data_IF_876475868429
#
_entry.id   IF_876475868429
#
_cell.length_a   1.000
_cell.length_b   1.000
_cell.length_c   1.000
_cell.angle_alpha   90.00
_cell.angle_beta   90.00
_cell.angle_gamma   90.00
#
_symmetry.space_group_name_H-M   'P 1'
#
loop_
_entity.id
_entity.type
_entity.pdbx_description
1 polymer ?
#
# COMPACT_ATOMS: atom_id res chain seq x y z
N UNK A 1 24.09 -88.26 14.25
CA UNK A 1 24.47 -87.46 13.22
C UNK A 1 24.11 -86.56 13.65
N UNK A 2 24.45 -85.57 14.93
CA UNK A 2 24.16 -84.08 15.33
C UNK A 2 25.53 -83.43 15.79
N UNK A 3 26.10 -83.87 16.19
CA UNK A 3 27.51 -83.42 16.83
C UNK A 3 28.82 -82.58 15.96
N UNK A 4 28.56 -83.00 14.78
CA UNK A 4 30.13 -82.33 13.66
C UNK A 4 29.78 -81.33 12.86
N UNK A 5 28.21 -80.88 12.75
CA UNK A 5 27.76 -79.38 12.50
C UNK A 5 28.23 -78.44 13.33
N UNK A 6 27.81 -78.63 14.38
CA UNK A 6 28.08 -77.74 15.23
C UNK A 6 29.24 -77.30 15.98
N UNK A 7 30.10 -78.49 15.81
CA UNK A 7 32.12 -77.98 16.03
C UNK A 7 32.42 -76.31 15.17
N UNK A 8 32.52 -77.37 13.67
CA UNK A 8 32.30 -76.62 12.90
C UNK A 8 31.98 -75.05 12.47
N UNK A 9 30.87 -74.95 13.15
CA UNK A 9 30.59 -73.49 13.66
C UNK A 9 31.41 -72.59 14.44
N UNK A 10 31.96 -73.13 15.65
CA UNK A 10 32.64 -72.85 16.23
C UNK A 10 34.29 -72.77 16.36
N UNK A 11 34.84 -72.93 14.75
CA UNK A 11 36.10 -72.65 14.49
C UNK A 11 36.56 -72.03 13.25
N UNK A 12 35.10 -71.55 12.91
CA UNK A 12 35.05 -70.79 11.39
C UNK A 12 35.33 -69.61 11.74
N UNK A 13 36.67 -68.77 11.55
CA UNK A 13 36.79 -67.19 11.55
C UNK A 13 35.95 -66.48 10.79
N UNK A 14 34.98 -67.17 9.49
CA UNK A 14 33.82 -66.63 8.77
C UNK A 14 32.46 -66.25 9.28
N UNK A 15 32.19 -67.25 10.25
CA UNK A 15 30.99 -66.91 11.35
C UNK A 15 30.98 -65.88 12.07
N UNK A 16 32.08 -65.10 12.12
CA UNK A 16 31.95 -64.17 13.04
C UNK A 16 31.65 -62.28 12.35
N UNK A 17 31.76 -62.48 10.74
CA UNK A 17 31.10 -61.38 10.37
C UNK A 17 29.20 -61.30 10.08
N UNK A 18 28.80 -62.75 10.07
CA UNK A 18 27.20 -62.97 9.83
C UNK A 18 26.78 -63.00 11.24
N UNK A 19 27.90 -63.14 12.18
CA UNK A 19 26.72 -62.96 13.57
C UNK A 19 27.17 -61.18 14.05
N UNK A 20 28.30 -60.92 13.27
CA UNK A 20 28.14 -59.10 13.78
C UNK A 20 27.31 -58.26 12.90
N UNK A 21 26.97 -59.04 11.60
CA UNK A 21 25.94 -57.88 10.59
C UNK A 21 24.85 -58.38 11.13
N UNK A 22 24.04 -59.52 11.95
CA UNK A 22 23.07 -59.88 12.58
C UNK A 22 22.92 -59.27 13.46
N UNK A 23 23.53 -58.60 14.57
CA UNK A 23 23.31 -57.30 15.72
C UNK A 23 23.78 -56.38 15.14
N UNK A 24 24.25 -56.03 13.87
CA UNK A 24 24.25 -54.38 13.37
C UNK A 24 22.89 -53.89 12.85
N UNK A 25 22.80 -55.02 12.11
CA UNK A 25 21.07 -54.78 10.74
C UNK A 25 20.13 -54.17 11.76
N UNK A 26 19.65 -54.69 12.78
CA UNK A 26 18.07 -54.44 13.52
C UNK A 26 18.33 -52.36 13.82
N UNK A 27 20.03 -52.30 14.14
CA UNK A 27 20.34 -50.88 14.68
C UNK A 27 20.15 -50.28 13.36
N UNK A 28 21.16 -50.45 11.81
CA UNK A 28 21.38 -49.78 11.29
C UNK A 28 19.92 -50.03 10.80
N UNK A 29 18.35 -51.07 10.84
CA UNK A 29 17.31 -50.41 10.71
C UNK A 29 16.99 -49.29 11.27
N UNK A 30 16.88 -49.48 12.11
CA UNK A 30 16.23 -48.87 13.66
C UNK A 30 17.16 -46.96 12.97
N UNK A 31 18.56 -47.25 12.97
CA UNK A 31 18.99 -45.58 12.08
C UNK A 31 17.84 -44.84 11.11
N UNK A 32 18.38 -45.81 9.77
CA UNK A 32 17.10 -45.17 8.77
C UNK A 32 15.92 -45.27 9.13
N UNK A 33 15.15 -46.14 9.60
CA UNK A 33 14.02 -45.83 9.68
C UNK A 33 13.56 -44.62 10.78
N UNK A 34 14.27 -43.79 11.79
CA UNK A 34 14.35 -42.90 12.66
C UNK A 34 14.95 -41.26 11.41
N UNK A 35 15.83 -41.57 10.71
CA UNK A 35 15.95 -40.80 9.48
C UNK A 35 14.86 -40.47 9.04
N UNK A 36 14.44 -41.48 8.44
CA UNK A 36 13.01 -41.23 7.74
C UNK A 36 11.82 -40.48 8.13
N UNK A 37 11.53 -41.12 9.47
CA UNK A 37 10.83 -40.37 10.36
C UNK A 37 10.76 -38.62 10.68
N UNK A 38 12.04 -38.03 10.89
CA UNK A 38 12.50 -37.00 11.51
C UNK A 38 12.58 -36.42 9.94
N UNK A 39 12.55 -36.72 8.54
CA UNK A 39 12.99 -36.18 7.45
C UNK A 39 11.27 -35.51 7.28
N UNK A 40 9.83 -36.70 7.41
CA UNK A 40 8.89 -36.41 7.27
C UNK A 40 7.91 -35.44 8.53
N UNK A 41 8.66 -35.79 9.58
CA UNK A 41 8.52 -34.76 10.72
C UNK A 41 8.95 -33.07 10.65
N UNK A 42 10.23 -32.93 9.77
CA UNK A 42 10.52 -31.88 9.38
C UNK A 42 9.68 -31.06 8.60
N UNK A 43 9.62 -31.26 7.37
CA UNK A 43 8.80 -31.67 5.94
C UNK A 43 7.54 -30.85 6.61
N UNK A 44 6.66 -31.69 7.05
CA UNK A 44 5.54 -31.53 7.56
C UNK A 44 5.39 -30.14 8.38
N UNK A 45 6.54 -30.07 9.44
CA UNK A 45 6.45 -28.94 10.24
C UNK A 45 6.94 -27.79 9.39
N UNK A 46 7.51 -27.51 8.71
CA UNK A 46 7.52 -26.73 7.66
C UNK A 46 6.82 -26.38 6.79
N UNK A 47 5.97 -27.28 5.89
CA UNK A 47 5.01 -26.64 5.41
C UNK A 47 3.80 -26.44 6.25
N UNK A 48 3.34 -26.68 7.55
CA UNK A 48 2.71 -26.03 8.28
C UNK A 48 2.86 -25.12 8.44
N UNK A 49 4.30 -24.63 9.18
CA UNK A 49 5.12 -23.42 9.01
C UNK A 49 4.32 -21.98 8.37
N UNK A 50 4.61 -22.67 7.08
CA UNK A 50 4.47 -21.59 5.86
C UNK A 50 2.92 -21.61 5.98
N UNK A 51 1.92 -22.39 5.89
CA UNK A 51 0.22 -22.49 5.96
C UNK A 51 0.36 -21.25 7.06
N UNK A 52 0.73 -21.46 8.66
CA UNK A 52 0.18 -20.92 9.45
C UNK A 52 0.85 -19.21 9.18
N UNK A 53 1.98 -19.06 8.64
CA UNK A 53 2.74 -17.46 8.35
C UNK A 53 1.76 -16.67 7.01
N UNK A 54 1.78 -17.55 6.32
CA UNK A 54 0.81 -17.05 5.06
C UNK A 54 -0.85 -17.14 5.59
N UNK A 55 -1.16 -17.65 6.58
CA UNK A 55 -2.48 -17.20 6.82
C UNK A 55 -2.99 -15.95 8.29
N UNK A 56 -1.67 -16.30 8.83
CA UNK A 56 -1.70 -15.03 9.87
C UNK A 56 -1.54 -13.54 9.00
N UNK A 57 -0.78 -13.23 7.86
CA UNK A 57 -0.32 -12.54 6.72
C UNK A 57 -2.29 -12.04 6.55
N UNK A 58 -2.64 -13.04 5.76
CA UNK A 58 -3.87 -13.16 5.04
C UNK A 58 -4.99 -12.72 6.17
N UNK A 59 -5.24 -12.50 7.45
CA UNK A 59 -5.90 -12.15 8.16
C UNK A 59 -5.48 -11.16 8.85
N UNK A 60 -4.16 -10.48 8.78
CA UNK A 60 -4.02 -8.95 9.55
C UNK A 60 -4.20 -8.49 8.34
N UNK A 61 -3.94 -8.50 6.85
CA UNK A 61 -4.28 -7.97 5.44
C UNK A 61 -6.06 -7.82 6.00
N UNK A 62 -6.80 -8.64 5.98
CA UNK A 62 -8.43 -8.49 5.76
C UNK A 62 -8.48 -7.27 7.15
N UNK A 63 -7.70 -7.93 8.64
CA UNK A 63 -7.87 -6.94 9.74
C UNK A 63 -7.69 -5.43 9.60
N UNK A 64 -6.46 -5.15 8.61
CA UNK A 64 -6.29 -3.48 8.15
C UNK A 64 -7.58 -2.94 7.11
N UNK A 65 -7.85 -3.95 6.54
CA UNK A 65 -9.32 -3.61 5.87
C UNK A 65 -10.16 -3.11 5.95
N UNK A 66 -10.77 -3.40 7.84
CA UNK A 66 -12.11 -3.52 8.02
C UNK A 66 -11.84 -2.43 9.08
N UNK A 67 -12.80 -1.58 9.43
CA UNK A 67 -12.73 -0.89 10.53
C UNK A 67 -13.80 -1.15 11.00
N UNK A 68 -13.86 -2.54 12.37
CA UNK A 68 -15.25 -2.55 13.06
C UNK A 68 -15.85 -4.17 12.69
N UNK A 69 -15.09 -4.63 11.92
CA UNK A 69 -15.78 -6.24 11.32
C UNK A 69 -15.21 -7.06 12.17
N UNK A 70 -15.99 -8.29 12.75
CA UNK A 70 -15.72 -8.97 13.72
C UNK A 70 -14.65 -10.10 13.21
N UNK A 71 -14.27 -10.51 14.33
CA UNK A 71 -13.51 -11.92 14.26
C UNK A 71 -13.70 -12.92 13.21
N UNK A 72 -14.79 -12.73 12.70
CA UNK A 72 -15.44 -13.94 11.25
C UNK A 72 -14.57 -13.48 10.06
N UNK A 73 -14.55 -12.36 9.71
CA UNK A 73 -13.91 -11.93 8.24
C UNK A 73 -12.42 -12.58 8.16
N UNK A 74 -11.51 -11.68 9.52
CA UNK A 74 -10.66 -12.10 9.65
C UNK A 74 -10.54 -14.07 9.86
N UNK A 75 -10.87 -14.78 10.56
CA UNK A 75 -11.11 -15.77 10.48
C UNK A 75 -11.18 -16.58 8.61
N UNK A 76 -11.90 -16.13 8.20
CA UNK A 76 -12.70 -16.66 6.98
C UNK A 76 -11.22 -16.50 5.92
N UNK A 77 -10.74 -15.24 5.79
CA UNK A 77 -9.39 -14.31 5.04
C UNK A 77 -8.61 -15.71 5.47
N UNK A 78 -7.99 -15.75 6.84
CA UNK A 78 -6.76 -17.04 7.65
C UNK A 78 -7.22 -18.13 6.73
N UNK A 79 -8.43 -18.37 6.89
CA UNK A 79 -8.65 -19.99 6.92
C UNK A 79 -8.50 -20.51 5.38
N UNK A 80 -9.12 -19.26 4.55
CA UNK A 80 -9.18 -19.43 3.16
C UNK A 80 -7.63 -19.34 2.56
N UNK A 81 -6.95 -18.81 3.08
CA UNK A 81 -5.43 -19.24 2.58
C UNK A 81 -4.74 -19.98 3.27
N UNK A 82 -5.46 -20.69 4.49
CA UNK A 82 -4.56 -21.55 4.73
C UNK A 82 -4.62 -23.28 3.72
N UNK A 83 -6.10 -22.71 3.49
CA UNK A 83 -6.68 -24.03 2.73
C UNK A 83 -5.92 -23.77 1.56
N UNK A 84 -5.63 -22.99 0.77
CA UNK A 84 -5.17 -22.90 -0.45
C UNK A 84 -3.52 -23.15 -0.25
N UNK A 85 -3.40 -22.84 0.72
CA UNK A 85 -1.41 -23.59 0.37
C UNK A 85 -1.25 -24.48 1.49
N UNK A 86 -2.04 -25.16 2.23
CA UNK A 86 -1.86 -25.92 3.07
C UNK A 86 -1.92 -27.27 2.27
N UNK A 87 -0.50 -27.99 1.77
CA UNK A 87 -0.34 -29.04 1.15
C UNK A 87 -0.39 -30.19 1.94
N UNK A 88 -0.94 -30.04 3.22
CA UNK A 88 -0.92 -31.45 4.27
C UNK A 88 -2.06 -31.12 5.02
N UNK A 89 -2.03 -32.80 5.32
CA UNK A 89 -3.94 -33.41 6.00
C UNK A 89 -3.65 -32.48 6.92
N UNK A 90 -4.96 -31.86 7.51
CA UNK A 90 -5.21 -31.06 8.95
C UNK A 90 -5.98 -32.20 9.81
N UNK A 91 -5.85 -32.90 11.10
CA UNK A 91 -6.47 -33.67 11.84
C UNK A 91 -7.20 -32.99 12.82
N UNK A 92 -6.69 -31.42 12.85
CA UNK A 92 -7.29 -30.70 14.20
C UNK A 92 -7.54 -29.55 13.64
N UNK A 93 -8.48 -28.24 13.57
CA UNK A 93 -8.97 -27.50 13.64
C UNK A 93 -8.31 -26.19 13.22
N UNK A 94 -7.80 -25.49 12.84
CA UNK A 94 -6.96 -24.27 12.85
C UNK A 94 -7.39 -23.52 13.98
N UNK A 95 -6.76 -22.81 14.71
CA UNK A 95 -7.25 -21.92 15.71
C UNK A 95 -6.78 -20.25 15.16
N UNK A 96 -7.92 -19.64 14.89
CA UNK A 96 -7.34 -18.04 14.14
C UNK A 96 -8.21 -17.12 15.41
N UNK A 97 -7.04 -16.42 16.29
CA UNK A 97 -7.65 -15.91 17.31
C UNK A 97 -6.91 -13.96 16.59
N UNK A 98 -8.11 -13.26 17.10
CA UNK A 98 -7.84 -11.71 17.21
C UNK A 98 -8.19 -11.04 17.63
N UNK A 99 -7.54 -9.94 18.53
CA UNK A 99 -6.23 -10.14 18.71
C UNK A 99 -5.81 -11.65 19.53
N UNK A 100 -4.27 -11.90 19.53
CA UNK A 100 -3.86 -12.86 19.62
C UNK A 100 -3.74 -13.52 21.13
N UNK A 101 -4.00 -14.45 21.48
CA UNK A 101 -4.25 -15.01 22.93
C UNK A 101 -2.75 -15.71 23.08
N UNK A 102 -1.59 -15.67 22.59
CA UNK A 102 -0.77 -16.15 23.46
C UNK A 102 0.71 -15.02 23.13
N UNK A 103 1.77 -15.77 24.00
CA UNK A 103 3.04 -14.84 23.48
C UNK A 103 3.10 -13.36 23.96
N UNK A 104 4.20 -13.17 23.31
CA UNK A 104 4.84 -11.22 23.60
C UNK A 104 3.44 -10.32 23.10
N UNK A 105 2.96 -11.28 21.65
CA UNK A 105 2.03 -9.90 21.49
C UNK A 105 0.24 -10.52 22.04
N UNK A 106 -0.09 -11.10 22.85
CA UNK A 106 -1.32 -11.30 24.06
C UNK A 106 -1.57 -9.95 23.93
N UNK A 107 -3.38 -10.07 23.34
CA UNK A 107 -3.87 -9.10 23.41
C UNK A 107 -3.58 -7.52 22.52
N UNK A 108 -2.76 -8.13 22.23
CA UNK A 108 -2.73 -6.58 20.84
C UNK A 108 -3.53 -6.59 19.69
N UNK A 109 -4.37 -5.73 20.07
CA UNK A 109 -5.59 -5.75 18.78
C UNK A 109 -5.27 -5.40 17.22
N UNK A 110 -3.99 -5.17 17.24
CA UNK A 110 -3.68 -5.15 15.59
C UNK A 110 -2.77 -6.70 15.33
N UNK A 111 -3.31 -7.55 16.22
CA UNK A 111 -2.04 -8.87 15.78
C UNK A 111 -2.95 -9.92 15.28
N UNK A 112 -2.93 -11.01 14.53
CA UNK A 112 -3.32 -12.31 14.00
C UNK A 112 -2.64 -13.34 14.40
N UNK A 113 -3.10 -14.28 15.04
CA UNK A 113 -2.39 -15.51 15.29
C UNK A 113 -3.02 -16.96 15.18
N UNK A 114 -2.52 -17.24 14.01
CA UNK A 114 -2.81 -18.98 13.86
C UNK A 114 -2.23 -19.98 14.38
N UNK A 115 -2.89 -20.61 14.73
CA UNK A 115 -2.28 -22.06 15.68
C UNK A 115 -2.85 -22.83 14.32
N UNK A 116 -1.82 -24.04 13.83
CA UNK A 116 -1.94 -25.31 13.30
C UNK A 116 -1.62 -26.32 14.05
N UNK A 117 -2.54 -27.48 14.33
CA UNK A 117 -1.70 -28.91 14.45
C UNK A 117 -2.20 -29.57 13.78
N UNK A 118 -2.01 -31.39 14.21
CA UNK A 118 -1.57 -32.12 13.06
C UNK A 118 -1.07 -33.31 14.18
N UNK A 119 -2.26 -34.75 13.66
CA UNK A 119 -1.25 -35.74 14.43
C UNK A 119 -1.07 -36.57 13.51
N UNK A 120 0.28 -36.84 13.32
CA UNK A 120 1.40 -37.76 12.31
C UNK A 120 1.46 -38.84 12.80
N UNK A 121 1.17 -39.76 12.19
CA UNK A 121 1.87 -41.50 12.26
C UNK A 121 2.83 -41.21 12.11
N UNK A 122 4.01 -41.77 12.60
CA UNK A 122 5.33 -42.08 12.09
C UNK A 122 5.90 -43.26 12.25
N UNK A 123 6.14 -44.33 11.23
CA UNK A 123 6.27 -45.89 11.53
C UNK A 123 6.99 -46.00 12.61
N UNK A 124 8.21 -45.84 12.52
CA UNK A 124 9.43 -46.25 13.49
C UNK A 124 9.58 -45.22 14.76
N UNK A 125 8.63 -44.10 14.65
CA UNK A 125 8.89 -43.52 16.00
C UNK A 125 7.68 -43.93 16.83
N UNK A 126 6.52 -43.85 16.08
CA UNK A 126 5.23 -45.20 16.63
C UNK A 126 5.34 -46.30 17.21
N UNK A 127 6.53 -47.30 16.93
CA UNK A 127 6.99 -48.37 17.13
C UNK A 127 7.36 -48.05 18.64
N UNK A 128 7.84 -47.20 19.19
CA UNK A 128 8.50 -46.63 20.50
C UNK A 128 7.59 -45.87 21.04
N UNK A 129 6.97 -45.15 20.51
CA UNK A 129 6.42 -43.76 21.72
C UNK A 129 4.80 -44.17 21.47
N UNK A 130 4.16 -45.26 21.32
CA UNK A 130 3.06 -45.71 21.38
C UNK A 130 1.72 -45.12 20.85
N UNK A 131 1.99 -43.91 19.85
CA UNK A 131 1.11 -43.23 19.23
C UNK A 131 1.48 -42.04 18.59
N UNK A 132 0.39 -41.70 17.61
CA UNK A 132 0.39 -40.41 16.90
C UNK A 132 1.25 -39.28 17.64
N UNK A 133 2.13 -38.82 17.15
CA UNK A 133 3.25 -37.49 17.16
C UNK A 133 2.48 -36.13 16.67
N UNK A 134 2.11 -35.48 17.77
CA UNK A 134 1.47 -34.21 17.80
C UNK A 134 2.91 -33.02 16.98
N UNK A 135 2.62 -32.62 15.77
CA UNK A 135 3.34 -31.62 14.98
C UNK A 135 2.37 -29.70 15.30
N UNK A 136 2.91 -28.89 15.36
CA UNK A 136 1.82 -27.70 15.66
C UNK A 136 2.80 -26.78 14.69
N UNK A 137 2.09 -25.66 14.38
CA UNK A 137 2.94 -24.72 13.62
C UNK A 137 2.08 -23.43 14.79
N UNK A 138 2.95 -22.23 14.70
CA UNK A 138 2.17 -21.12 15.25
C UNK A 138 2.94 -19.42 14.76
N UNK A 139 2.18 -18.97 14.05
CA UNK A 139 3.05 -17.57 13.56
C UNK A 139 1.88 -16.60 14.19
N UNK A 140 2.22 -15.57 13.97
CA UNK A 140 1.95 -14.19 14.55
C UNK A 140 1.84 -13.18 13.72
N UNK A 141 1.18 -12.48 12.83
CA UNK A 141 1.40 -11.64 12.53
C UNK A 141 0.70 -9.70 12.50
N UNK A 142 1.14 -8.85 13.06
CA UNK A 142 0.84 -7.26 13.33
C UNK A 142 0.80 -6.31 12.43
N UNK A 143 0.24 -5.68 12.36
CA UNK A 143 -0.47 -5.01 11.83
C UNK A 143 0.37 -3.55 12.44
N UNK A 144 1.40 -3.34 11.59
CA UNK A 144 2.74 -1.38 12.49
C UNK A 144 2.51 -0.91 11.42
N UNK A 145 2.30 0.66 12.16
CA UNK A 145 2.44 2.07 10.63
C UNK A 145 3.87 1.99 10.17
N UNK A 146 3.78 2.19 9.06
CA UNK A 146 4.83 2.18 7.91
C UNK A 146 5.63 3.77 7.69
N UNK A 147 4.71 4.81 8.59
CA UNK A 147 4.99 6.13 8.24
C UNK A 147 3.89 7.18 8.20
N UNK A 148 4.19 8.49 7.82
CA UNK A 148 3.13 8.61 7.30
C UNK A 148 3.53 9.61 5.67
N UNK A 149 2.33 9.50 5.21
CA UNK A 149 2.67 10.12 3.61
C UNK A 149 1.65 11.00 3.43
N UNK A 150 2.13 12.12 2.14
CA UNK A 150 1.60 12.76 1.76
C UNK A 150 1.15 12.89 -0.05
N UNK A 151 1.61 11.76 -0.28
CA UNK A 151 1.78 11.46 -1.80
C UNK A 151 1.63 10.09 -2.17
N UNK A 152 0.30 9.97 -2.73
CA UNK A 152 -0.33 8.57 -2.52
C UNK A 152 -0.52 8.55 -4.59
N UNK A 153 -0.03 7.46 -5.55
CA UNK A 153 -0.22 7.76 -6.42
C UNK A 153 -1.57 6.06 -6.70
N UNK A 154 -2.47 5.97 -6.95
CA UNK A 154 -3.43 4.93 -6.98
C UNK A 154 -3.23 3.93 -8.29
N UNK A 155 -2.56 3.98 -9.35
CA UNK A 155 -2.08 3.53 -10.57
C UNK A 155 -2.22 2.06 -9.73
N UNK A 156 -3.21 0.79 -10.32
CA UNK A 156 -2.72 -0.75 -10.24
C UNK A 156 -2.44 -0.76 -11.28
N UNK A 157 -1.58 -0.80 -12.37
CA UNK A 157 -0.87 -1.59 -13.72
C UNK A 157 0.29 -1.46 -13.75
N UNK A 158 0.89 -2.00 -14.18
CA UNK A 158 2.14 -2.37 -14.34
C UNK A 158 3.07 -1.07 -15.32
N UNK A 159 2.70 0.05 -14.76
CA UNK A 159 3.18 1.94 -15.52
C UNK A 159 3.62 2.09 -13.84
N UNK A 160 4.65 3.16 -14.09
CA UNK A 160 5.11 3.47 -12.66
C UNK A 160 4.18 4.71 -12.14
N UNK A 161 3.72 4.97 -10.98
CA UNK A 161 3.06 5.55 -10.33
C UNK A 161 3.54 7.09 -10.13
N UNK A 162 4.43 6.93 -9.85
CA UNK A 162 5.53 8.17 -9.64
C UNK A 162 6.84 8.16 -9.86
N UNK A 163 6.71 8.60 -11.11
CA UNK A 163 8.01 8.72 -12.30
C UNK A 163 8.43 10.25 -11.45
N UNK A 164 9.70 10.35 -11.07
CA UNK A 164 10.72 11.55 -11.49
C UNK A 164 12.02 11.80 -12.12
N UNK A 165 11.80 12.49 -12.88
CA UNK A 165 12.67 12.76 -14.03
C UNK A 165 13.21 14.26 -14.36
N UNK A 166 14.45 14.06 -15.33
CA UNK A 166 14.94 15.11 -15.42
C UNK A 166 16.11 16.18 -14.41
N UNK A 167 15.99 17.24 -13.92
CA UNK A 167 16.50 17.54 -12.75
C UNK A 167 15.80 17.86 -11.79
N UNK A 168 14.73 17.78 -11.66
CA UNK A 168 13.65 17.60 -10.72
C UNK A 168 14.43 17.26 -8.64
N UNK A 169 14.07 18.49 -8.16
CA UNK A 169 14.49 18.06 -6.80
C UNK A 169 13.03 18.25 -5.95
N UNK A 170 12.56 17.19 -5.74
CA UNK A 170 11.77 16.59 -4.92
C UNK A 170 12.18 16.63 -3.06
N UNK A 171 11.44 17.67 -2.55
CA UNK A 171 11.27 17.62 -0.46
C UNK A 171 10.40 17.33 -0.12
N UNK A 172 9.78 16.11 0.14
CA UNK A 172 8.94 16.14 1.58
C UNK A 172 9.16 16.14 2.80
N UNK A 173 8.35 16.32 3.68
CA UNK A 173 8.79 15.97 5.06
C UNK A 173 7.68 15.16 5.27
N UNK A 174 7.87 13.99 4.58
CA UNK A 174 6.35 13.20 4.32
C UNK A 174 7.09 11.96 3.79
N UNK A 175 6.50 10.72 3.49
CA UNK A 175 6.70 9.85 2.72
C UNK A 175 6.03 9.64 1.61
N UNK A 176 6.07 9.68 0.42
CA UNK A 176 5.16 8.64 -0.72
C UNK A 176 5.12 7.29 -0.77
N UNK A 177 3.55 7.19 -1.37
CA UNK A 177 3.50 6.12 -1.82
C UNK A 177 2.75 5.89 -3.42
N UNK A 178 3.44 4.08 -3.89
CA UNK A 178 2.95 4.18 -4.95
C UNK A 178 2.00 2.46 -4.99
N UNK A 179 0.93 2.14 -5.53
CA UNK A 179 0.15 1.70 -5.36
C UNK A 179 0.83 0.72 -7.03
N UNK A 180 0.86 0.95 -7.67
CA UNK A 180 1.34 0.67 -8.76
C UNK A 180 2.51 -0.89 -8.39
N UNK A 181 2.20 -2.29 -9.10
CA UNK A 181 2.70 -3.55 -8.95
C UNK A 181 4.39 -3.12 -9.96
N UNK A 182 4.51 -2.10 -10.69
CA UNK A 182 5.48 -1.83 -11.65
C UNK A 182 6.79 -2.28 -10.98
N UNK A 183 7.97 -2.28 -11.78
CA UNK A 183 9.41 -3.18 -11.27
C UNK A 183 9.98 -1.64 -10.90
N UNK A 184 9.28 -0.44 -11.79
CA UNK A 184 9.73 0.68 -11.84
C UNK A 184 8.47 1.89 -10.81
N UNK A 185 7.82 1.12 -10.02
CA UNK A 185 6.74 1.58 -9.70
C UNK A 185 6.79 3.08 -9.03
N UNK A 186 8.21 3.66 -8.28
CA UNK A 186 8.61 4.43 -7.90
C UNK A 186 10.16 5.11 -8.59
N UNK A 187 10.10 5.34 -9.29
CA UNK A 187 11.75 5.73 -10.37
C UNK A 187 12.41 7.42 -10.32
N UNK A 188 13.15 7.28 -9.59
CA UNK A 188 14.21 8.72 -9.62
C UNK A 188 15.41 8.75 -10.53
N UNK A 189 14.83 9.32 -11.68
CA UNK A 189 15.46 8.91 -12.82
C UNK A 189 16.70 10.22 -13.37
N UNK A 190 17.92 10.31 -13.77
CA UNK A 190 18.26 11.70 -14.28
C UNK A 190 19.34 11.86 -13.36
N UNK A 191 19.19 12.88 -13.11
CA UNK A 191 19.78 14.48 -12.04
C UNK A 191 18.83 14.59 -11.12
N UNK A 192 18.08 14.09 -10.94
CA UNK A 192 16.61 14.28 -10.15
C UNK A 192 16.93 13.71 -8.83
N UNK A 193 16.68 14.23 -7.36
CA UNK A 193 17.14 13.80 -6.34
C UNK A 193 16.14 14.21 -5.28
N UNK A 194 15.42 13.06 -4.64
CA UNK A 194 14.31 12.91 -3.84
C UNK A 194 14.80 12.63 -1.77
N UNK A 195 14.10 13.75 -1.25
CA UNK A 195 13.87 13.91 -0.35
C UNK A 195 12.75 13.28 0.87
N UNK A 196 12.63 12.08 0.76
CA UNK A 196 11.34 11.90 0.96
C UNK A 196 11.36 10.24 2.44
N UNK A 197 10.57 10.10 2.84
CA UNK A 197 10.86 8.77 3.95
C UNK A 197 9.45 8.27 4.51
N UNK A 198 9.23 7.67 4.55
CA UNK A 198 9.67 6.31 3.62
C UNK A 198 9.01 6.48 2.09
N UNK A 199 9.58 6.37 1.25
CA UNK A 199 9.51 5.62 -0.06
C UNK A 199 8.55 4.21 -0.19
N UNK A 200 7.42 4.22 -0.37
CA UNK A 200 7.01 2.49 -0.46
C UNK A 200 6.80 2.19 -1.48
N UNK A 201 6.23 1.30 -2.21
CA UNK A 201 5.87 0.62 -3.08
C UNK A 201 5.21 -0.57 -3.19
N UNK A 202 4.00 -0.87 -3.98
CA UNK A 202 3.34 -2.17 -3.80
C UNK A 202 4.53 -3.01 -4.91
N UNK A 203 5.11 -1.95 -5.78
CA UNK A 203 6.05 -2.86 -6.85
C UNK A 203 7.44 -2.40 -6.47
N UNK A 204 8.23 -2.24 -7.35
CA UNK A 204 9.68 -2.08 -7.15
C UNK A 204 9.78 -0.80 -6.74
N UNK A 205 11.18 -0.11 -6.15
CA UNK A 205 11.76 1.03 -6.11
C UNK A 205 13.22 0.97 -6.27
N UNK A 206 13.29 1.09 -7.62
CA UNK A 206 14.83 1.09 -8.08
C UNK A 206 16.01 2.05 -7.67
N UNK A 207 17.30 1.34 -7.24
CA UNK A 207 17.89 2.66 -6.59
C UNK A 207 18.01 3.16 -7.21
N UNK A 208 18.20 4.88 -6.88
CA UNK A 208 18.02 6.32 -7.53
C UNK A 208 18.88 7.08 -6.33
N UNK A 209 18.99 8.41 -6.76
CA UNK A 209 19.38 9.44 -6.25
C UNK A 209 18.17 10.24 -4.60
N UNK A 210 18.32 9.59 -3.84
CA UNK A 210 17.67 9.73 -2.92
C UNK A 210 18.69 9.80 -1.28
N UNK A 211 17.96 10.94 -1.08
CA UNK A 211 18.61 11.35 0.17
C UNK A 211 19.50 10.34 1.32
N UNK A 212 20.47 10.51 1.88
CA UNK A 212 20.61 9.81 3.18
C UNK A 212 19.90 9.66 4.35
N UNK A 213 19.64 7.87 4.78
CA UNK A 213 18.53 7.68 5.62
C UNK A 213 16.98 7.69 4.82
N UNK A 214 17.09 7.74 4.14
CA UNK A 214 15.41 7.53 2.82
C UNK A 214 15.49 5.72 3.28
N UNK A 215 14.46 5.52 4.00
CA UNK A 215 13.80 4.39 4.32
C UNK A 215 12.86 3.73 2.47
N UNK A 216 13.41 2.52 1.87
CA UNK A 216 12.53 2.30 0.74
C UNK A 216 12.14 1.29 1.05
N UNK A 217 10.66 0.78 0.43
CA UNK A 217 9.99 -0.03 1.19
C UNK A 217 9.32 -0.88 0.12
N UNK A 218 10.04 -1.70 -0.43
CA UNK A 218 9.29 -2.62 -1.85
C UNK A 218 8.84 -3.74 -1.64
N UNK A 219 7.71 -3.88 -2.15
CA UNK A 219 6.67 -5.09 -2.16
C UNK A 219 5.60 -5.01 -0.68
N UNK A 220 5.60 -3.40 -0.22
CA UNK A 220 4.32 -2.67 0.40
C UNK A 220 2.80 -3.33 0.08
N UNK A 221 1.92 -3.49 1.06
CA UNK A 221 1.13 -3.56 0.93
C UNK A 221 -0.13 -1.96 0.05
N UNK A 222 -0.43 -1.94 -0.76
CA UNK A 222 -1.19 -0.87 -1.45
C UNK A 222 -2.21 -0.40 -0.43
N UNK A 223 -2.35 0.86 -0.20
CA UNK A 223 -2.49 1.34 0.56
C UNK A 223 -4.06 2.36 -0.02
N UNK A 224 -5.01 2.59 0.59
CA UNK A 224 -6.31 2.65 0.17
C UNK A 224 -6.20 4.13 -0.05
N UNK A 225 -7.68 4.82 -1.13
CA UNK A 225 -7.79 5.76 -1.31
C UNK A 225 -8.57 6.58 0.04
N UNK A 226 -7.91 7.31 0.38
CA UNK A 226 -8.39 8.01 1.75
C UNK A 226 -9.49 8.58 1.56
N UNK A 227 -10.08 9.30 0.49
CA UNK A 227 -10.91 9.99 0.25
C UNK A 227 -12.28 9.02 -0.58
N UNK A 228 -11.93 7.61 -0.86
CA UNK A 228 -12.67 6.91 -1.09
C UNK A 228 -14.41 6.96 -0.87
N UNK A 229 -14.93 7.35 0.04
CA UNK A 229 -16.16 7.41 1.41
C UNK A 229 -16.73 9.01 0.88
N UNK A 230 -15.98 9.93 0.25
CA UNK A 230 -16.58 10.95 -0.50
C UNK A 230 -17.49 10.46 -1.10
N UNK A 231 -18.81 11.68 -1.46
CA UNK A 231 -19.83 11.25 -1.72
C UNK A 231 -19.15 11.75 -3.70
N UNK A 232 -20.24 10.96 -4.55
CA UNK A 232 -19.33 11.76 -5.86
C UNK A 232 -20.02 12.77 -6.13
N UNK A 233 -19.90 13.46 -6.90
CA UNK A 233 -20.71 15.22 -7.17
C UNK A 233 -22.00 15.07 -7.60
N UNK A 234 -22.65 15.77 -7.68
CA UNK A 234 -23.74 15.49 -8.17
C UNK A 234 -23.95 15.40 -9.43
N UNK A 235 -24.87 15.41 -10.19
CA UNK A 235 -25.40 15.51 -12.01
C UNK A 235 -25.17 17.20 -12.30
N UNK A 236 -24.22 17.65 -13.01
CA UNK A 236 -24.33 18.82 -13.08
C UNK A 236 -24.70 18.86 -14.98
N UNK A 237 -26.27 19.84 -14.63
CA UNK A 237 -26.35 20.10 -15.63
C UNK A 237 -25.62 21.24 -17.09
N UNK A 238 -25.80 21.15 -18.38
CA UNK A 238 -24.73 22.48 -19.19
C UNK A 238 -24.78 23.88 -18.52
N UNK A 239 -23.56 24.25 -18.42
CA UNK A 239 -24.13 25.71 -17.68
C UNK A 239 -22.79 26.46 -18.72
N UNK A 240 -23.28 28.13 -18.90
CA UNK A 240 -22.35 28.94 -20.50
C UNK A 240 -21.46 29.79 -19.07
N UNK A 241 -21.42 29.73 -17.80
CA UNK A 241 -21.31 30.80 -16.93
C UNK A 241 -19.92 30.63 -17.11
N UNK A 242 -19.11 31.40 -17.02
CA UNK A 242 -17.31 31.12 -17.40
C UNK A 242 -16.69 32.20 -16.66
N UNK A 243 -15.95 31.86 -15.54
CA UNK A 243 -14.99 33.10 -14.55
C UNK A 243 -14.18 33.08 -15.40
N UNK A 244 -13.43 34.39 -16.39
CA UNK A 244 -12.92 34.44 -17.46
C UNK A 244 -12.20 36.29 -16.48
N UNK A 245 -10.85 36.22 -16.36
CA UNK A 245 -10.21 37.41 -15.84
C UNK A 245 -9.00 37.40 -16.73
N UNK A 246 -8.93 38.36 -17.98
CA UNK A 246 -7.87 39.11 -18.76
C UNK A 246 -6.89 39.21 -17.80
N UNK A 247 -5.26 39.74 -18.27
CA UNK A 247 -4.57 40.78 -17.89
C UNK A 247 -4.60 42.04 -17.36
N UNK A 248 -4.27 42.09 -16.19
CA UNK A 248 -4.75 43.31 -15.88
C UNK A 248 -5.86 43.89 -15.42
N UNK A 249 -6.83 42.95 -15.52
CA UNK A 249 -8.28 43.02 -14.88
C UNK A 249 -8.31 42.30 -13.27
N UNK A 250 -9.11 42.76 -12.71
CA UNK A 250 -9.42 41.85 -11.65
C UNK A 250 -10.85 41.85 -11.62
N UNK A 251 -11.50 40.62 -10.60
CA UNK A 251 -12.81 40.01 -10.31
C UNK A 251 -12.64 39.10 -9.20
N UNK A 252 -14.25 39.34 -8.88
CA UNK A 252 -14.20 38.26 -7.86
C UNK A 252 -15.67 37.25 -8.12
N UNK A 253 -15.35 35.77 -7.96
CA UNK A 253 -16.45 35.18 -8.07
C UNK A 253 -16.79 34.44 -6.85
N UNK A 254 -18.17 34.10 -7.17
CA UNK A 254 -19.45 33.26 -6.33
C UNK A 254 -18.63 31.72 -6.25
N UNK A 255 -19.33 30.83 -5.60
CA UNK A 255 -18.97 29.43 -5.44
C UNK A 255 -20.62 29.09 -6.79
N UNK A 256 -20.12 27.77 -7.05
CA UNK A 256 -21.22 27.84 -8.00
C UNK A 256 -20.68 26.71 -9.52
N UNK A 257 -21.37 26.91 -10.19
CA UNK A 257 -21.31 26.10 -11.56
C UNK A 257 -20.83 26.92 -12.60
N UNK A 258 -19.15 26.22 -12.71
CA UNK A 258 -18.73 26.77 -14.50
C UNK A 258 -18.62 25.99 -15.24
N UNK A 259 -18.49 26.30 -16.16
CA UNK A 259 -18.06 25.73 -17.47
C UNK A 259 -16.25 25.88 -17.36
N UNK A 260 -16.31 26.62 -17.26
CA UNK A 260 -14.38 27.16 -17.79
C UNK A 260 -14.07 27.92 -16.43
N UNK A 261 -13.04 27.98 -15.94
CA UNK A 261 -11.94 29.05 -15.61
C UNK A 261 -11.01 29.71 -16.22
N UNK A 262 -10.72 30.31 -16.30
CA UNK A 262 -9.64 31.38 -17.20
C UNK A 262 -9.02 32.40 -16.53
N UNK A 263 -7.75 32.26 -16.00
CA UNK A 263 -7.53 33.90 -15.49
C UNK A 263 -5.90 33.95 -15.65
N UNK A 264 -6.30 35.26 -16.28
CA UNK A 264 -4.61 35.81 -16.61
C UNK A 264 -4.17 36.78 -15.85
N UNK A 265 -5.59 37.60 -15.15
CA UNK A 265 -5.29 38.50 -14.37
C UNK A 265 -5.43 38.59 -12.74
N UNK A 266 -6.12 39.22 -11.99
CA UNK A 266 -6.59 39.21 -10.76
C UNK A 266 -8.06 38.58 -10.30
N UNK A 267 -7.93 36.91 -9.82
CA UNK A 267 -9.22 36.60 -9.09
C UNK A 267 -9.17 36.66 -7.82
N UNK A 268 -10.24 36.51 -7.41
CA UNK A 268 -10.72 36.14 -5.81
C UNK A 268 -11.56 35.44 -5.96
N UNK A 269 -11.61 34.16 -5.30
CA UNK A 269 -12.89 33.19 -5.29
C UNK A 269 -13.37 32.96 -3.22
N UNK A 270 -14.95 33.54 -3.46
CA UNK A 270 -15.42 33.68 -2.35
C UNK A 270 -15.24 32.16 -1.50
N UNK A 271 -15.02 31.74 -0.54
CA UNK A 271 -15.46 30.47 0.23
C UNK A 271 -16.09 29.49 -0.62
N UNK A 272 -16.04 28.34 -0.31
CA UNK A 272 -17.69 27.82 -1.48
C UNK A 272 -16.90 26.27 -2.45
N UNK A 273 -18.35 25.65 -2.90
CA UNK A 273 -17.97 24.91 -3.55
C UNK A 273 -18.01 25.29 -5.24
N UNK A 274 -16.90 24.66 -6.29
CA UNK A 274 -16.85 25.57 -7.50
C UNK A 274 -17.32 24.12 -8.10
N UNK A 275 -18.14 23.86 -8.76
CA UNK A 275 -18.61 22.69 -9.93
C UNK A 275 -17.44 23.32 -11.23
N UNK A 276 -16.79 22.68 -12.04
CA UNK A 276 -16.15 23.01 -13.09
C UNK A 276 -16.45 21.70 -14.24
N UNK A 277 -17.24 22.42 -15.84
CA UNK A 277 -17.12 21.05 -16.71
C UNK A 277 -16.63 21.13 -17.70
N UNK A 278 -15.37 22.01 -17.69
CA UNK A 278 -14.44 22.34 -18.87
C UNK A 278 -13.13 21.83 -18.24
N UNK A 279 -12.83 23.04 -18.23
CA UNK A 279 -11.37 23.52 -17.88
C UNK A 279 -10.91 24.40 -16.77
N UNK A 280 -9.91 24.30 -15.87
CA UNK A 280 -9.11 25.22 -15.04
C UNK A 280 -8.32 25.75 -15.46
N UNK A 281 -8.08 26.54 -16.04
CA UNK A 281 -6.67 27.83 -16.25
C UNK A 281 -5.97 28.68 -15.47
N UNK A 282 -4.78 28.45 -14.95
CA UNK A 282 -4.32 29.79 -14.24
C UNK A 282 -3.05 30.20 -15.35
N UNK A 283 -3.36 31.38 -16.32
CA UNK A 283 -2.37 31.80 -16.44
C UNK A 283 -1.24 32.23 -15.98
N UNK A 284 0.23 32.55 -16.75
CA UNK A 284 1.20 32.96 -16.13
C UNK A 284 1.05 34.36 -15.77
N UNK A 285 0.56 35.57 -15.51
CA UNK A 285 -0.02 36.64 -15.18
C UNK A 285 -0.97 36.40 -14.05
N UNK A 286 -1.57 35.36 -13.88
CA UNK A 286 -2.97 34.98 -12.77
C UNK A 286 -2.23 35.45 -12.00
N UNK A 287 -3.10 36.16 -10.66
CA UNK A 287 -2.83 36.49 -9.53
C UNK A 287 -4.41 35.77 -8.48
N UNK A 288 -3.96 34.74 -8.18
CA UNK A 288 -5.33 34.24 -7.67
C UNK A 288 -5.43 33.94 -6.02
N UNK A 289 -6.45 34.49 -5.32
CA UNK A 289 -7.24 34.06 -4.10
C UNK A 289 -7.99 33.07 -3.84
N UNK A 290 -7.73 32.31 -2.96
CA UNK A 290 -9.02 31.47 -2.82
C UNK A 290 -8.96 30.55 -1.84
N UNK A 291 -9.52 31.23 -0.82
CA UNK A 291 -9.40 30.78 0.54
C UNK A 291 -10.73 30.24 1.15
N UNK A 292 -10.72 28.93 1.81
CA UNK A 292 -11.34 28.10 1.67
C UNK A 292 -12.77 27.89 0.80
N UNK A 293 -12.09 27.68 -0.42
CA UNK A 293 -12.30 26.87 -1.65
C UNK A 293 -12.00 25.71 -1.88
N UNK A 294 -13.41 25.08 -2.92
CA UNK A 294 -12.55 23.29 -3.36
C UNK A 294 -13.23 23.71 -4.90
N UNK A 295 -12.55 23.41 -5.75
CA UNK A 295 -12.70 23.37 -6.88
C UNK A 295 -13.03 21.67 -7.37
N UNK A 296 -14.43 21.13 -7.32
CA UNK A 296 -14.55 19.88 -8.41
C UNK A 296 -14.67 19.58 -10.17
N UNK A 297 -13.51 19.49 -10.03
CA UNK A 297 -13.60 19.03 -11.81
C UNK A 297 -14.18 17.78 -12.27
N UNK A 298 -15.15 18.02 -12.75
CA UNK A 298 -16.61 16.94 -13.57
C UNK A 298 -16.60 17.26 -14.29
N UNK A 299 -17.84 16.42 -15.28
CA UNK A 299 -18.04 17.11 -16.86
C UNK A 299 -20.02 17.53 -16.66
N UNK A 300 -20.04 18.15 -17.49
CA UNK A 300 -21.81 18.01 -17.50
C UNK A 300 -22.27 16.61 -18.12
N UNK A 301 -23.29 16.59 -16.90
CA UNK A 301 -24.16 14.82 -17.23
C UNK A 301 -22.85 14.07 -16.62
N UNK A 302 -21.91 13.67 -15.96
CA UNK A 302 -21.26 13.04 -15.41
C UNK A 302 -21.35 11.66 -15.23
N UNK A 303 -22.34 11.31 -15.07
CA UNK A 303 -22.94 9.83 -14.85
C UNK A 303 -22.94 9.32 -16.23
N UNK A 304 -23.16 9.69 -17.31
CA UNK A 304 -22.91 9.19 -18.69
C UNK A 304 -21.82 9.70 -19.41
N UNK A 305 -21.12 11.11 -18.97
CA UNK A 305 -20.09 11.85 -19.98
C UNK A 305 -19.27 11.59 -19.02
N UNK A 306 -18.24 10.15 -18.89
CA UNK A 306 -17.00 10.27 -18.16
C UNK A 306 -15.58 10.60 -19.05
N UNK A 307 -16.01 10.95 -19.78
CA UNK A 307 -14.57 11.31 -21.06
C UNK A 307 -14.09 12.43 -21.22
N UNK A 308 -15.30 13.48 -20.34
CA UNK A 308 -15.09 15.08 -20.31
C UNK A 308 -15.52 15.57 -19.21
N UNK A 309 -14.48 15.07 -18.28
CA UNK A 309 -13.95 15.49 -16.43
C UNK A 309 -13.15 16.95 -16.60
N UNK A 310 -12.99 17.45 -16.16
CA UNK A 310 -12.71 18.69 -16.59
C UNK A 310 -11.16 18.16 -16.10
N UNK A 311 -10.43 19.15 -15.98
CA UNK A 311 -8.72 19.43 -16.12
C UNK A 311 -8.09 20.42 -15.55
N UNK A 312 -7.24 21.05 -14.88
CA UNK A 312 -6.62 21.64 -14.18
C UNK A 312 -5.86 22.56 -14.62
N UNK A 313 -5.41 23.36 -15.08
CA UNK A 313 -3.84 24.09 -15.81
C UNK A 313 -3.11 25.50 -15.22
N UNK A 314 -2.08 24.97 -14.62
CA UNK A 314 -1.60 26.01 -13.69
C UNK A 314 0.20 26.34 -14.30
N UNK A 315 0.06 28.15 -15.35
CA UNK A 315 1.24 28.32 -15.38
C UNK A 315 2.39 28.39 -14.04
N UNK A 316 3.64 28.49 -14.62
CA UNK A 316 4.69 28.67 -13.07
C UNK A 316 4.87 30.41 -13.21
N UNK A 317 4.32 30.51 -13.79
CA UNK A 317 4.54 32.33 -13.38
C UNK A 317 3.07 32.97 -12.49
N UNK A 318 2.17 32.11 -12.28
CA UNK A 318 1.09 31.99 -11.60
C UNK A 318 1.20 32.53 -10.11
N UNK A 319 0.87 33.26 -9.60
CA UNK A 319 0.77 33.23 -7.96
C UNK A 319 -0.27 32.73 -7.54
N UNK A 320 -0.66 31.86 -6.57
CA UNK A 320 -1.43 30.82 -6.15
C UNK A 320 -1.55 31.12 -4.73
N UNK A 321 -2.62 31.69 -3.46
CA UNK A 321 -2.87 31.78 -2.64
C UNK A 321 -4.01 30.86 -2.56
N UNK A 322 -4.29 29.80 -1.98
CA UNK A 322 -5.37 29.25 -2.38
C UNK A 322 -5.53 27.60 -1.06
N UNK A 323 -6.43 28.16 -0.38
CA UNK A 323 -6.48 27.06 0.66
C UNK A 323 -7.85 26.50 0.67
N UNK A 324 -8.03 25.30 1.17
CA UNK A 324 -9.49 24.23 1.14
C UNK A 324 -9.97 24.78 1.88
N UNK A 325 -11.47 24.39 2.16
CA UNK A 325 -12.01 24.78 2.86
C UNK A 325 -11.96 23.94 4.63
N UNK A 326 -12.57 24.35 5.69
CA UNK A 326 -11.94 23.55 6.61
C UNK A 326 -13.23 22.86 7.28
N UNK A 327 -14.32 22.83 6.50
CA UNK A 327 -16.00 22.28 7.08
C UNK A 327 -16.50 21.85 5.73
N UNK A 328 -17.77 21.05 6.01
CA UNK A 328 -18.01 20.42 4.82
C UNK A 328 -17.68 19.13 4.17
N UNK A 329 -18.50 18.52 3.25
CA UNK A 329 -18.48 17.30 2.53
C UNK A 329 -17.01 17.55 2.44
N UNK A 330 -16.23 18.39 1.68
CA UNK A 330 -15.05 18.40 1.03
C UNK A 330 -13.49 19.05 2.04
N UNK A 331 -13.87 18.91 3.65
CA UNK A 331 -13.01 19.45 4.49
C UNK A 331 -11.33 19.40 4.03
N UNK A 332 -10.48 20.59 4.02
CA UNK A 332 -9.22 19.27 3.54
C UNK A 332 -9.01 19.42 2.04
N UNK A 333 -10.01 19.20 1.21
CA UNK A 333 -9.73 18.99 -0.14
C UNK A 333 -9.43 20.50 -0.93
N UNK A 334 -8.44 20.62 -2.04
CA UNK A 334 -8.65 22.12 -2.95
C UNK A 334 -9.03 21.66 -3.87
N UNK A 335 -8.22 20.41 -4.63
CA UNK A 335 -9.32 20.71 -6.16
C UNK A 335 -9.67 18.55 -6.03
N UNK A 336 -10.94 18.56 -6.53
CA UNK A 336 -11.09 17.07 -6.25
C UNK A 336 -11.31 16.43 -7.66
N UNK A 337 -11.19 15.61 -8.53
CA UNK A 337 -11.34 15.28 -9.92
C UNK A 337 -12.57 14.27 -9.59
N UNK A 338 -13.76 14.00 -10.42
CA UNK A 338 -14.74 13.34 -10.02
C UNK A 338 -14.21 12.11 -10.51
N UNK A 339 -14.30 11.32 -9.32
CA UNK A 339 -13.70 9.41 -9.77
C UNK A 339 -14.87 8.69 -11.09
N UNK A 340 -15.57 9.19 -11.73
CA UNK A 340 -16.18 8.71 -12.79
C UNK A 340 -15.63 8.95 -14.16
N UNK A 341 -14.12 9.66 -13.74
CA UNK A 341 -13.68 10.44 -14.76
C UNK A 341 -12.91 8.52 -15.60
N UNK A 342 -13.22 8.99 -17.19
CA UNK A 342 -12.70 7.56 -17.91
C UNK A 342 -11.48 8.14 -18.70
N UNK A 343 -11.38 9.20 -18.76
CA UNK A 343 -10.36 10.14 -19.79
C UNK A 343 -8.71 10.07 -18.77
N UNK A 344 -7.93 9.55 -19.82
CA UNK A 344 -6.58 9.42 -18.78
C UNK A 344 -5.82 10.75 -18.72
N UNK A 345 -6.27 12.09 -18.72
CA UNK A 345 -6.15 13.34 -18.85
C UNK A 345 -4.51 13.46 -17.96
N UNK A 346 -3.90 14.63 -18.04
CA UNK A 346 -2.76 15.34 -17.30
C UNK A 346 -3.78 16.22 -16.86
N UNK A 347 -3.38 16.41 -15.59
CA UNK A 347 -3.35 17.93 -14.64
C UNK A 347 -1.79 18.20 -14.44
N UNK A 348 -1.76 19.99 -14.93
CA UNK A 348 -0.60 19.95 -14.72
C UNK A 348 -0.62 21.60 -13.45
N UNK A 349 0.31 21.12 -12.44
CA UNK A 349 0.71 22.02 -11.81
C UNK A 349 2.20 22.53 -11.92
N UNK A 350 2.47 23.66 -12.34
CA UNK A 350 3.63 24.64 -12.16
C UNK A 350 3.58 25.87 -11.09
N UNK A 351 4.17 25.38 -9.85
CA UNK A 351 4.59 25.61 -8.59
C UNK A 351 5.79 27.31 -9.40
N UNK A 352 5.02 28.24 -8.35
CA UNK A 352 6.78 29.18 -7.77
C UNK A 352 6.55 28.89 -6.41
N UNK A 353 7.88 29.82 -6.30
CA UNK A 353 8.33 30.15 -4.89
C UNK A 353 7.16 30.84 -3.73
N UNK A 354 6.23 31.86 -4.50
CA UNK A 354 5.22 32.56 -3.90
C UNK A 354 4.15 32.03 -3.74
N UNK A 355 3.97 30.51 -4.51
CA UNK A 355 2.52 30.24 -4.49
C UNK A 355 2.15 29.48 -3.10
N UNK A 356 1.15 29.29 -2.72
CA UNK A 356 0.98 28.64 -1.33
C UNK A 356 -0.68 28.13 -1.72
N UNK A 357 -0.35 26.61 -1.97
CA UNK A 357 -1.63 25.69 -2.17
C UNK A 357 -1.78 24.76 -0.62
N UNK A 358 -2.94 25.11 0.26
CA UNK A 358 -2.93 24.10 1.32
C UNK A 358 -3.82 23.35 1.40
N UNK A 359 -4.00 21.79 1.34
CA UNK A 359 -5.06 21.06 0.93
C UNK A 359 -5.03 19.64 0.49
N UNK A 360 -5.69 19.37 -0.27
CA UNK A 360 -5.36 18.16 -0.80
C UNK A 360 -5.75 18.29 -2.23
N UNK A 361 -5.23 17.49 -3.24
CA UNK A 361 -5.29 17.40 -4.54
C UNK A 361 -5.72 16.12 -5.08
N UNK A 362 -6.71 15.98 -5.16
CA UNK A 362 -7.24 14.28 -5.27
C UNK A 362 -7.78 14.44 -6.99
N UNK A 363 -7.15 13.85 -7.85
CA UNK A 363 -7.26 13.29 -9.26
C UNK A 363 -7.23 11.73 -9.23
N UNK A 364 -7.87 11.10 -8.88
CA UNK A 364 -7.64 9.59 -8.51
C UNK A 364 -8.01 8.99 -9.93
N UNK A 365 -8.24 9.22 -11.38
CA UNK A 365 -8.39 8.85 -12.53
C UNK A 365 -7.31 9.09 -13.32
N UNK A 366 -6.65 10.41 -13.19
CA UNK A 366 -5.92 11.27 -14.04
C UNK A 366 -4.48 11.46 -13.15
N UNK A 367 -3.42 11.70 -14.51
CA UNK A 367 -2.38 11.69 -14.15
C UNK A 367 -2.01 13.47 -13.31
N UNK A 368 -1.45 13.72 -12.29
CA UNK A 368 -0.90 15.16 -11.62
C UNK A 368 0.83 15.13 -12.20
N UNK A 369 0.78 16.10 -13.14
CA UNK A 369 1.86 16.58 -13.51
C UNK A 369 2.64 17.69 -12.38
N UNK A 370 3.65 17.69 -11.96
CA UNK A 370 4.40 18.74 -10.99
C UNK A 370 5.04 18.77 -11.77
N UNK A 371 5.35 20.41 -12.35
CA UNK A 371 6.49 21.13 -12.39
C UNK A 371 6.87 22.33 -12.14
N UNK A 372 8.12 22.68 -11.75
CA UNK A 372 8.32 23.84 -11.26
C UNK A 372 10.19 24.77 -11.20
N UNK A 373 10.65 25.50 -12.25
CA UNK A 373 11.92 25.94 -11.89
C UNK A 373 12.15 26.10 -10.58
N UNK A 374 11.38 26.90 -9.54
CA UNK A 374 11.75 27.81 -8.64
C UNK A 374 11.15 27.05 -7.25
N UNK A 375 10.67 26.14 -7.26
CA UNK A 375 10.29 25.40 -6.39
C UNK A 375 8.81 26.21 -5.48
N UNK A 376 7.42 25.13 -5.42
CA UNK A 376 6.92 25.29 -4.86
C UNK A 376 6.91 25.04 -3.39
N UNK A 377 6.85 25.99 -2.15
CA UNK A 377 7.07 25.89 -0.92
C UNK A 377 5.85 25.92 -0.29
N UNK A 378 5.51 24.64 -0.07
CA UNK A 378 4.00 24.36 0.67
C UNK A 378 4.01 23.64 2.44
N UNK A 379 3.24 23.83 3.09
CA UNK A 379 3.40 23.55 4.85
C UNK A 379 2.67 22.90 4.54
N UNK A 380 1.60 22.27 3.95
CA UNK A 380 0.31 21.61 4.28
C UNK A 380 -0.32 21.09 2.49
N UNK A 381 0.65 20.24 2.18
CA UNK A 381 -0.20 19.80 0.81
C UNK A 381 -0.16 18.33 0.88
N UNK A 382 -1.30 17.40 0.09
CA UNK A 382 -1.39 16.51 -0.07
C UNK A 382 -1.79 15.73 -1.20
N UNK A 383 -1.40 14.93 -1.78
CA UNK A 383 -1.79 14.60 -3.24
C UNK A 383 -2.21 13.12 -3.33
N UNK A 384 -3.15 13.15 -3.79
CA UNK A 384 -3.76 11.35 -4.02
C UNK A 384 -4.10 12.13 -5.42
N UNK A 385 -3.23 11.22 -6.62
CA UNK A 385 -3.63 11.12 -8.02
C UNK A 385 -3.41 9.53 -8.59
N UNK A 386 -3.91 9.18 -9.51
CA UNK A 386 -3.64 7.81 -10.44
C UNK A 386 -2.02 7.70 -10.36
N UNK A 387 -1.60 9.27 -11.50
CA UNK A 387 0.11 9.01 -11.37
C UNK A 387 0.30 10.49 -10.34
N UNK A 388 1.73 10.40 -10.44
CA UNK A 388 2.55 11.88 -9.95
C UNK A 388 3.41 11.85 -10.25
N UNK A 389 3.74 12.75 -11.36
CA UNK A 389 4.44 12.55 -12.69
C UNK A 389 5.55 14.23 -11.93
N UNK A 390 6.75 13.90 -11.46
CA UNK A 390 7.34 15.06 -11.18
C UNK A 390 8.53 15.52 -12.33
N UNK A 391 8.87 16.26 -12.95
CA UNK A 391 9.49 17.06 -13.84
C UNK A 391 10.00 18.56 -13.10
N UNK A 392 9.81 18.99 -11.75
CA UNK A 392 10.19 20.20 -11.67
C UNK A 392 10.68 20.25 -9.99
N UNK A 393 11.34 21.09 -9.24
CA UNK A 393 11.79 21.14 -8.34
C UNK A 393 10.27 21.59 -6.77
N UNK A 394 10.53 20.71 -6.04
CA UNK A 394 9.05 21.27 -5.38
C UNK A 394 9.22 21.26 -4.11
N UNK A 395 9.09 22.01 -2.58
CA UNK A 395 9.24 21.60 -1.42
C UNK A 395 8.19 21.66 -0.75
N UNK A 396 7.18 20.03 0.01
CA UNK A 396 6.03 20.08 0.06
C UNK A 396 6.42 19.65 1.77
N UNK A 397 5.74 20.21 2.32
CA UNK A 397 5.85 19.71 3.96
C UNK A 397 4.40 19.57 4.40
N UNK A 398 4.30 17.98 4.95
CA UNK A 398 2.81 17.89 5.48
C UNK A 398 2.54 18.48 7.10
N UNK A 399 2.62 19.76 7.33
CA UNK A 399 2.67 20.64 8.51
C UNK A 399 1.85 21.27 8.66
N UNK A 400 0.02 20.33 8.74
CA UNK A 400 -1.33 20.86 8.19
C UNK A 400 -1.41 21.64 9.34
N UNK A 401 -2.15 23.00 9.72
CA UNK A 401 -2.98 23.37 11.04
C UNK A 401 -4.06 23.01 11.31
N UNK A 402 -4.32 22.86 12.54
CA UNK A 402 -4.87 22.12 13.28
C UNK A 402 -6.27 23.22 12.62
N UNK A 403 -7.19 21.67 12.56
CA UNK A 403 -8.81 22.22 12.01
C UNK A 403 -8.54 22.97 10.56
N UNK A 404 -7.60 22.46 9.31
CA UNK A 404 -7.12 23.03 8.16
C UNK A 404 -8.08 21.79 7.60
N UNK A 405 -9.41 20.11 7.83
CA UNK A 405 -9.63 19.42 7.61
C UNK A 405 -8.71 18.38 6.40
N UNK A 406 -7.66 18.95 6.58
CA UNK A 406 -6.53 18.22 5.63
C UNK A 406 -5.54 17.32 7.03
N UNK A 407 -5.13 16.36 7.06
CA UNK A 407 -5.10 15.43 7.43
C UNK A 407 -4.34 13.96 6.67
N UNK A 408 -2.67 13.65 7.33
CA UNK A 408 -1.76 12.94 6.88
C UNK A 408 -2.46 11.41 6.39
N UNK A 409 -1.92 10.89 5.12
CA UNK A 409 -2.35 9.55 5.99
C UNK A 409 -1.54 8.44 5.97
N UNK A 410 -1.89 7.70 6.90
CA UNK A 410 -0.49 6.57 7.62
C UNK A 410 -0.80 5.26 6.74
N UNK A 411 0.28 5.27 6.22
CA UNK A 411 0.40 4.05 5.93
C UNK A 411 0.75 2.35 6.64
N UNK A 412 -0.03 1.71 6.28
CA UNK A 412 0.33 0.53 7.55
C UNK A 412 0.74 -0.88 6.59
N UNK A 413 2.16 -1.76 7.49
CA UNK A 413 2.60 -2.44 7.02
C UNK A 413 2.15 -4.07 7.90
N UNK A 414 2.06 -5.09 7.57
CA UNK A 414 2.06 -6.76 8.08
C UNK A 414 3.40 -7.05 8.03
N UNK A 415 3.67 -7.40 9.39
CA UNK A 415 4.89 -8.10 9.72
C UNK A 415 4.57 -9.39 10.42
N UNK A 416 5.12 -10.36 9.59
CA UNK A 416 5.70 -11.80 10.77
C UNK A 416 6.20 -11.06 11.80
N UNK A 417 5.72 -11.22 13.43
CA UNK A 417 6.31 -11.46 14.45
C UNK A 417 7.00 -12.46 15.17
N UNK A 418 5.93 -13.24 15.28
CA UNK A 418 6.05 -14.48 15.37
C UNK A 418 5.65 -15.86 14.95
#
# INVERSE_FOLDING_TARGET
MGGFWVRRLQTSRRGNIATLTALMMPVLIGAAGLASDTIQWTLTKRMMQRAADSGAIAGAYQLSQTTGLGSQAVQAAALGDITRNGGFSMSITPVINSPATSGSFRDASAAVEVILATDMNLPFTGMVMRGPMRISARAVAEIVGNGDYCVLALENTNTPGIPIGGSATVNLGCGMMSNAPSTTSIIANGASFVTASPVAAVGNVPPGNYATGTVRQEYALPLRDPYRNLPDPPNIASSNNDARVQPNRSNTFGAGTYRNIDVSGTATFNPGVYYVTGSVNFGSQANVTANGAVFILTATNAASNTSNVATVSMQGGARLNMTAPSTGTYAGILFYQDRRASNMATNIINGNSTSLLQGALYFPRQELQMNGTSGMNTRCLQIVARRVDWRGNTNIQNVCPANSGASSFSGTQIKLVA
#
